data_IF_756784856461
#
_entry.id   IF_756784856461
#
_cell.length_a   1.000
_cell.length_b   1.000
_cell.length_c   1.000
_cell.angle_alpha   90.00
_cell.angle_beta   90.00
_cell.angle_gamma   90.00
#
_symmetry.space_group_name_H-M   'P 1'
#
loop_
_entity.id
_entity.type
_entity.pdbx_description
1 polymer ?
#
# COMPACT_ATOMS: atom_id res chain seq x y z
N UNK A 1 -56.63 33.45 62.77
CA UNK A 1 -56.91 34.14 61.29
C UNK A 1 -57.11 33.04 60.47
N UNK A 2 -58.17 33.13 60.18
CA UNK A 2 -59.33 32.87 58.77
C UNK A 2 -59.11 32.05 58.25
N UNK A 3 -59.61 30.76 57.81
CA UNK A 3 -60.73 31.13 57.33
C UNK A 3 -60.39 31.15 55.66
N UNK A 4 -60.58 30.04 54.71
CA UNK A 4 -61.76 29.71 53.64
C UNK A 4 -61.39 28.49 52.48
N UNK A 5 -62.34 27.72 52.41
CA UNK A 5 -62.91 27.40 51.50
C UNK A 5 -62.45 27.26 50.34
N UNK A 6 -62.38 25.68 49.96
CA UNK A 6 -63.78 25.00 49.41
C UNK A 6 -63.46 23.75 49.19
N UNK A 7 -64.53 23.24 49.71
CA UNK A 7 -65.53 22.09 49.44
C UNK A 7 -66.50 22.44 48.41
N UNK A 8 -65.94 21.37 47.35
CA UNK A 8 -67.41 22.00 46.30
C UNK A 8 -67.51 20.41 45.70
N UNK A 9 -68.43 19.39 46.01
CA UNK A 9 -68.87 17.90 45.14
C UNK A 9 -70.07 18.52 44.05
N UNK A 10 -69.93 18.01 42.89
CA UNK A 10 -70.71 18.59 41.69
C UNK A 10 -70.52 17.73 40.48
N UNK A 11 -71.07 16.79 40.34
CA UNK A 11 -72.03 15.55 39.52
C UNK A 11 -72.08 16.52 37.83
N UNK A 12 -71.32 16.00 37.17
CA UNK A 12 -71.56 16.35 35.44
C UNK A 12 -71.23 15.33 34.61
N UNK A 13 -71.56 14.22 34.19
CA UNK A 13 -72.40 13.84 33.49
C UNK A 13 -71.23 14.25 31.79
N UNK A 14 -70.19 13.62 31.40
CA UNK A 14 -70.74 13.08 30.07
C UNK A 14 -69.61 11.55 29.84
N UNK A 15 -71.46 10.85 29.25
CA UNK A 15 -70.77 9.52 28.55
C UNK A 15 -70.40 9.56 27.31
N UNK A 16 -69.09 9.49 27.10
CA UNK A 16 -68.63 9.23 25.63
C UNK A 16 -67.53 7.94 25.75
N UNK A 17 -68.28 7.37 25.71
CA UNK A 17 -67.67 6.07 24.56
C UNK A 17 -66.40 5.63 24.43
N UNK A 18 -65.45 4.97 25.59
CA UNK A 18 -64.07 4.45 25.43
C UNK A 18 -64.23 3.09 24.83
N UNK A 19 -64.27 3.20 24.01
CA UNK A 19 -63.57 1.86 22.90
C UNK A 19 -62.86 0.90 24.02
N UNK A 20 -63.49 -0.20 24.04
CA UNK A 20 -62.66 -1.34 24.33
C UNK A 20 -61.07 -2.16 23.84
N UNK A 21 -60.15 -1.07 24.37
CA UNK A 21 -59.02 -1.05 23.48
C UNK A 21 -58.05 -2.31 25.24
N UNK A 22 -58.50 -3.54 25.14
CA UNK A 22 -57.83 -4.62 25.53
C UNK A 22 -56.14 -4.63 25.26
N UNK A 23 -55.00 -4.71 25.98
CA UNK A 23 -53.83 -4.67 25.79
C UNK A 23 -53.95 -6.54 25.23
N UNK A 24 -53.84 -6.31 24.24
CA UNK A 24 -53.60 -7.35 23.34
C UNK A 24 -51.68 -7.82 23.56
N UNK A 25 -51.58 -9.02 24.34
CA UNK A 25 -50.52 -9.55 23.93
C UNK A 25 -49.84 -10.61 23.18
N UNK A 26 -49.19 -9.98 21.97
CA UNK A 26 -48.81 -11.36 21.52
C UNK A 26 -48.14 -10.59 19.80
N UNK A 27 -47.55 -9.24 19.85
CA UNK A 27 -47.08 -9.12 18.98
C UNK A 27 -46.22 -7.85 18.39
N UNK A 28 -45.41 -8.33 19.40
CA UNK A 28 -43.42 -7.88 18.85
C UNK A 28 -42.99 -8.74 19.05
N UNK A 29 -43.07 -10.36 18.46
CA UNK A 29 -41.97 -11.43 18.70
C UNK A 29 -41.37 -11.23 17.04
N UNK A 30 -40.53 -10.38 16.55
CA UNK A 30 -39.72 -10.10 16.04
C UNK A 30 -38.77 -11.78 15.76
N UNK A 31 -39.53 -12.64 15.07
CA UNK A 31 -39.13 -13.81 14.68
C UNK A 31 -37.58 -13.42 13.51
N UNK A 32 -36.87 -12.66 14.05
CA UNK A 32 -35.37 -12.29 13.37
C UNK A 32 -34.39 -13.30 14.14
N UNK A 33 -34.65 -14.56 13.89
CA UNK A 33 -33.70 -16.26 13.53
C UNK A 33 -32.40 -15.25 12.63
N UNK A 34 -31.18 -15.61 13.30
CA UNK A 34 -30.30 -14.76 13.29
C UNK A 34 -29.69 -15.17 11.48
N UNK A 35 -29.76 -14.02 10.40
CA UNK A 35 -28.90 -14.29 9.50
C UNK A 35 -27.59 -14.81 9.24
N UNK A 36 -27.15 -14.96 10.89
CA UNK A 36 -25.50 -14.87 10.92
C UNK A 36 -25.40 -16.44 11.38
N UNK A 37 -26.64 -17.26 11.74
CA UNK A 37 -26.19 -18.79 11.91
C UNK A 37 -26.29 -19.21 10.54
N UNK A 38 -26.86 -18.88 9.47
CA UNK A 38 -27.08 -19.27 8.54
C UNK A 38 -25.63 -19.93 7.54
N UNK A 39 -26.11 -17.73 7.25
CA UNK A 39 -24.49 -17.67 6.31
C UNK A 39 -23.08 -18.20 7.43
N UNK A 40 -22.56 -18.02 8.77
CA UNK A 40 -21.66 -19.16 9.31
C UNK A 40 -21.76 -20.45 8.61
N UNK A 41 -22.86 -21.19 8.51
CA UNK A 41 -22.78 -22.72 8.28
C UNK A 41 -22.22 -22.98 7.06
N UNK A 42 -22.74 -21.74 5.88
CA UNK A 42 -22.33 -21.70 4.58
C UNK A 42 -21.40 -21.69 4.65
N UNK A 43 -20.68 -20.39 5.33
CA UNK A 43 -19.19 -20.00 5.36
C UNK A 43 -18.49 -21.42 5.84
N UNK A 44 -18.66 -22.01 6.67
CA UNK A 44 -17.77 -23.15 7.50
C UNK A 44 -17.98 -24.15 6.13
N UNK A 45 -18.72 -24.67 5.73
CA UNK A 45 -18.82 -25.82 4.25
C UNK A 45 -17.50 -24.64 3.16
N UNK A 46 -17.96 -24.09 2.85
CA UNK A 46 -16.76 -23.15 1.61
C UNK A 46 -15.24 -23.34 1.99
N UNK A 47 -15.17 -22.83 3.63
CA UNK A 47 -14.07 -22.68 4.14
C UNK A 47 -13.52 -24.18 4.49
N UNK A 48 -14.16 -25.45 4.82
CA UNK A 48 -13.59 -26.43 4.70
C UNK A 48 -12.92 -27.07 3.49
N UNK A 49 -13.95 -26.81 2.39
CA UNK A 49 -13.16 -27.00 0.99
C UNK A 49 -12.41 -26.32 0.71
N UNK A 50 -11.88 -25.31 0.55
CA UNK A 50 -10.94 -24.03 0.77
C UNK A 50 -9.60 -24.69 1.16
N UNK A 51 -10.15 -25.15 2.74
CA UNK A 51 -8.84 -25.83 3.66
C UNK A 51 -8.22 -27.19 2.87
N UNK A 52 -8.81 -27.67 2.25
CA UNK A 52 -7.79 -28.83 2.30
C UNK A 52 -7.46 -28.57 0.46
N UNK A 53 -8.15 -27.88 -0.85
CA UNK A 53 -7.31 -27.56 -1.62
C UNK A 53 -6.19 -26.35 -1.19
N UNK A 54 -5.53 -25.51 -0.32
CA UNK A 54 -5.01 -24.44 -0.14
C UNK A 54 -4.32 -25.27 0.89
N UNK A 55 -3.98 -26.22 1.49
CA UNK A 55 -3.42 -27.29 1.96
C UNK A 55 -2.37 -27.81 1.35
N UNK A 56 -2.78 -28.68 0.44
CA UNK A 56 -1.80 -29.52 -0.35
C UNK A 56 -1.39 -28.46 -1.65
N UNK A 57 -1.84 -27.15 -1.67
CA UNK A 57 -1.37 -25.99 -2.75
C UNK A 57 -0.24 -25.33 -2.00
N UNK A 58 -0.52 -25.28 -0.63
CA UNK A 58 0.78 -24.29 0.10
C UNK A 58 1.60 -25.10 0.44
N UNK A 59 1.61 -26.52 0.51
CA UNK A 59 2.82 -27.50 1.38
C UNK A 59 3.68 -27.81 -0.14
N UNK A 60 3.19 -27.75 -0.98
CA UNK A 60 4.48 -27.76 -2.16
C UNK A 60 4.91 -26.56 -2.72
N UNK A 61 4.20 -25.47 -1.73
CA UNK A 61 4.93 -23.96 -2.69
C UNK A 61 5.61 -23.94 -1.42
N UNK A 62 5.32 -23.82 -0.02
CA UNK A 62 6.10 -23.95 1.42
C UNK A 62 7.54 -24.46 1.37
N UNK A 63 7.54 -25.83 0.32
CA UNK A 63 8.95 -26.67 0.31
C UNK A 63 10.28 -25.71 0.08
N UNK A 64 9.21 -25.09 -1.48
CA UNK A 64 10.38 -24.67 -2.68
C UNK A 64 10.44 -23.26 -2.27
N UNK A 65 9.57 -22.24 -0.83
CA UNK A 65 10.06 -21.08 -0.40
C UNK A 65 10.75 -21.43 0.20
N UNK A 66 10.76 -22.39 1.41
CA UNK A 66 12.03 -22.82 2.18
C UNK A 66 13.59 -22.54 1.82
N UNK A 67 13.29 -23.06 0.61
CA UNK A 67 14.85 -23.48 0.19
C UNK A 67 15.30 -21.51 -0.39
N UNK A 68 14.70 -21.25 -0.95
CA UNK A 68 14.73 -20.35 -2.01
C UNK A 68 14.57 -18.84 -0.76
N UNK A 69 14.00 -19.20 0.28
CA UNK A 69 13.98 -17.39 1.64
C UNK A 69 15.65 -17.83 2.24
N UNK A 70 15.59 -19.45 2.94
CA UNK A 70 17.21 -19.77 3.59
C UNK A 70 17.59 -18.94 2.71
N UNK A 71 18.49 -18.75 1.16
CA UNK A 71 19.62 -18.33 0.63
C UNK A 71 19.46 -17.20 1.07
N UNK A 72 18.32 -16.45 0.97
CA UNK A 72 17.94 -14.28 0.80
C UNK A 72 17.42 -13.99 2.35
N UNK A 73 17.53 -14.90 2.93
CA UNK A 73 17.10 -14.35 4.45
C UNK A 73 17.78 -13.20 5.48
N UNK A 74 19.12 -13.20 5.03
CA UNK A 74 19.89 -12.74 5.45
C UNK A 74 19.97 -11.25 4.91
N UNK A 75 19.76 -11.12 3.34
CA UNK A 75 19.24 -10.03 2.78
C UNK A 75 18.19 -9.13 3.04
N UNK A 76 17.16 -9.96 2.98
CA UNK A 76 15.70 -9.64 3.50
C UNK A 76 16.14 -8.77 5.12
N UNK A 77 16.16 -9.36 6.24
CA UNK A 77 16.82 -9.03 7.59
C UNK A 77 17.56 -7.77 7.34
N UNK A 78 18.16 -7.50 6.95
CA UNK A 78 19.15 -6.16 6.51
C UNK A 78 18.41 -5.01 6.08
N UNK A 79 17.83 -5.16 4.97
CA UNK A 79 16.72 -4.11 4.26
C UNK A 79 15.36 -3.91 5.24
N UNK A 80 14.92 -4.98 6.03
CA UNK A 80 14.20 -4.62 6.64
C UNK A 80 14.42 -3.58 8.37
N UNK A 81 15.97 -4.66 8.75
CA UNK A 81 16.47 -3.58 10.38
C UNK A 81 16.52 -2.40 9.56
N UNK A 82 17.23 -2.00 8.45
CA UNK A 82 17.64 -0.40 7.49
C UNK A 82 16.19 0.09 7.61
N UNK A 83 15.22 -0.39 7.16
CA UNK A 83 13.66 0.24 7.87
C UNK A 83 13.45 0.80 9.34
N UNK A 84 13.52 -0.37 9.92
CA UNK A 84 13.18 0.28 11.07
C UNK A 84 14.07 0.90 12.25
N UNK A 85 15.67 1.14 11.56
CA UNK A 85 16.28 2.11 11.99
C UNK A 85 15.85 3.72 11.54
N UNK A 86 15.04 3.69 10.38
CA UNK A 86 14.86 4.84 9.76
C UNK A 86 13.75 5.46 10.50
N UNK A 87 12.36 4.45 10.73
CA UNK A 87 11.49 4.37 11.25
C UNK A 87 11.59 5.14 13.16
N UNK A 88 12.64 4.19 13.51
CA UNK A 88 13.08 4.81 14.85
C UNK A 88 13.78 6.16 14.93
N UNK A 89 14.42 6.57 14.04
CA UNK A 89 14.81 8.03 13.68
C UNK A 89 13.53 8.69 13.10
N UNK A 90 12.82 8.51 13.04
CA UNK A 90 11.60 9.18 12.59
C UNK A 90 11.02 9.83 13.36
N UNK A 91 10.66 8.44 14.69
CA UNK A 91 9.78 8.16 16.06
C UNK A 91 10.80 8.94 16.80
N UNK A 92 12.06 9.25 17.21
CA UNK A 92 13.09 10.02 18.16
C UNK A 92 12.96 11.42 17.62
N UNK A 93 12.61 11.80 16.27
CA UNK A 93 12.57 13.10 16.04
C UNK A 93 11.17 13.77 16.60
N UNK A 94 10.31 12.76 16.14
CA UNK A 94 8.97 13.41 16.54
C UNK A 94 8.87 13.05 17.78
N UNK A 95 9.00 12.22 19.12
CA UNK A 95 9.11 12.54 20.45
C UNK A 95 10.44 13.37 20.94
N UNK A 96 10.93 14.16 20.19
CA UNK A 96 11.63 15.34 20.30
C UNK A 96 11.06 16.46 19.93
N UNK A 97 9.62 16.79 19.49
CA UNK A 97 8.49 17.62 18.53
C UNK A 97 7.54 17.44 19.45
N UNK A 98 6.45 18.91 18.85
CA UNK A 98 5.00 18.54 19.47
C UNK A 98 4.34 17.18 19.77
N UNK A 99 4.68 16.29 18.81
CA UNK A 99 3.94 14.99 18.80
C UNK A 99 4.28 13.73 20.00
N UNK A 100 4.74 13.72 21.17
CA UNK A 100 5.39 12.90 22.24
C UNK A 100 5.44 11.84 22.12
N UNK A 101 3.73 11.86 22.26
CA UNK A 101 2.82 10.12 22.66
C UNK A 101 3.36 9.63 21.35
N UNK A 102 3.01 10.28 20.18
CA UNK A 102 3.26 9.55 18.98
C UNK A 102 4.65 9.09 18.11
N UNK A 103 6.02 9.85 18.69
CA UNK A 103 7.00 9.72 18.47
C UNK A 103 7.10 8.53 19.47
N UNK A 104 6.88 8.15 20.86
CA UNK A 104 7.10 6.92 21.85
C UNK A 104 6.88 6.00 21.47
N UNK A 105 5.05 5.90 20.68
CA UNK A 105 4.66 4.94 19.91
C UNK A 105 5.41 3.90 18.58
N UNK A 106 5.83 5.02 17.54
CA UNK A 106 7.07 5.03 16.50
C UNK A 106 7.99 4.37 16.98
N UNK A 107 8.82 4.76 18.23
CA UNK A 107 10.05 4.24 18.39
C UNK A 107 10.10 2.72 19.23
N UNK A 108 8.69 3.05 19.98
CA UNK A 108 8.47 1.64 20.68
C UNK A 108 8.07 0.12 19.20
N UNK A 109 7.47 0.45 18.11
CA UNK A 109 7.22 -0.02 16.78
C UNK A 109 8.28 0.05 15.98
N UNK A 110 9.29 0.46 15.91
CA UNK A 110 10.71 0.68 15.47
C UNK A 110 11.34 -0.10 16.20
N UNK A 111 11.34 -0.08 17.37
CA UNK A 111 12.21 -1.10 17.93
C UNK A 111 11.82 -2.70 17.85
N UNK A 112 10.60 -2.96 18.14
CA UNK A 112 10.07 -4.04 17.93
C UNK A 112 10.19 -4.50 16.75
N UNK A 113 9.82 -3.90 15.82
CA UNK A 113 10.79 -4.70 14.54
C UNK A 113 11.75 -4.90 14.57
N UNK A 114 12.64 -4.16 14.95
CA UNK A 114 13.91 -4.32 14.89
C UNK A 114 14.60 -5.62 15.67
N UNK A 115 13.95 -5.69 16.23
CA UNK A 115 14.07 -7.01 16.99
C UNK A 115 13.52 -8.67 16.89
N UNK A 116 12.22 -8.00 15.82
CA UNK A 116 11.63 -9.45 15.12
C UNK A 116 12.76 -9.05 13.40
N UNK A 117 13.30 -8.61 13.12
CA UNK A 117 14.79 -8.37 11.78
C UNK A 117 15.80 -9.54 12.41
N UNK A 118 16.25 -9.02 13.77
CA UNK A 118 17.60 -9.62 14.07
C UNK A 118 16.90 -11.44 14.31
N UNK A 119 16.06 -11.12 15.27
CA UNK A 119 15.14 -12.79 15.58
C UNK A 119 14.78 -13.62 14.10
N UNK A 120 14.39 -13.35 13.25
CA UNK A 120 14.12 -13.77 11.81
C UNK A 120 15.74 -14.32 11.55
N UNK A 121 16.75 -13.25 11.28
CA UNK A 121 17.98 -13.79 11.22
C UNK A 121 18.47 -14.76 11.40
N UNK A 122 17.90 -15.48 12.30
CA UNK A 122 18.87 -16.49 13.15
C UNK A 122 17.43 -17.80 13.06
N UNK A 123 16.02 -17.75 13.24
CA UNK A 123 15.48 -18.87 12.97
C UNK A 123 15.19 -19.43 11.73
N UNK A 124 14.78 -20.62 11.43
CA UNK A 124 13.88 -21.23 10.43
C UNK A 124 13.18 -21.20 10.33
N UNK A 125 12.81 -21.18 8.76
CA UNK A 125 11.15 -20.72 8.32
C UNK A 125 10.35 -21.45 8.97
N UNK A 126 10.35 -22.86 9.18
CA UNK A 126 9.66 -23.42 10.28
C UNK A 126 9.02 -22.65 11.20
N UNK A 127 9.77 -22.30 12.21
CA UNK A 127 9.99 -21.38 13.74
C UNK A 127 8.86 -20.18 13.00
N UNK A 128 9.36 -19.52 11.95
CA UNK A 128 8.53 -18.05 11.61
C UNK A 128 7.15 -18.40 11.07
N UNK A 129 6.81 -19.55 10.27
CA UNK A 129 5.58 -20.03 9.88
C UNK A 129 5.03 -20.67 11.67
N UNK A 130 5.63 -20.92 12.55
CA UNK A 130 5.12 -21.52 13.75
C UNK A 130 5.03 -20.43 14.68
N UNK A 131 5.17 -19.42 14.31
CA UNK A 131 4.98 -17.83 15.07
C UNK A 131 3.56 -17.45 14.20
N UNK A 132 3.44 -17.02 12.87
CA UNK A 132 2.33 -16.72 12.42
C UNK A 132 1.52 -17.39 12.42
N UNK A 133 1.56 -18.33 12.47
CA UNK A 133 0.01 -19.48 13.40
C UNK A 133 -0.29 -19.21 14.28
N UNK A 134 0.89 -19.00 15.85
CA UNK A 134 0.40 -18.55 16.96
C UNK A 134 -0.68 -17.07 17.00
N UNK A 135 0.34 -16.00 16.45
CA UNK A 135 -0.24 -15.08 15.72
C UNK A 135 -1.66 -15.41 15.05
N UNK A 136 -1.97 -15.47 14.67
CA UNK A 136 -3.30 -15.76 14.11
C UNK A 136 -4.31 -16.40 14.44
N UNK A 137 -4.06 -17.28 15.64
CA UNK A 137 -4.60 -18.11 16.34
C UNK A 137 -5.15 -17.25 17.63
N UNK A 138 -4.28 -15.79 17.79
CA UNK A 138 -4.62 -14.97 18.74
C UNK A 138 -5.54 -13.90 18.32
N UNK A 139 -4.94 -13.23 17.64
CA UNK A 139 -5.26 -12.57 16.84
C UNK A 139 -6.21 -12.64 15.36
N UNK A 140 -7.25 -13.67 15.42
CA UNK A 140 -7.72 -13.77 13.70
C UNK A 140 -8.19 -12.57 12.71
N UNK A 141 -8.79 -11.73 13.34
CA UNK A 141 -8.72 -10.09 12.78
C UNK A 141 -7.84 -9.30 12.19
N UNK A 142 -6.88 -9.37 13.08
CA UNK A 142 -5.57 -8.85 12.46
C UNK A 142 -4.85 -9.57 10.88
N UNK A 143 -4.76 -11.06 11.42
CA UNK A 143 -4.49 -11.87 10.34
C UNK A 143 -5.39 -12.36 8.77
N UNK A 144 -6.57 -11.72 9.46
CA UNK A 144 -7.63 -11.41 8.36
C UNK A 144 -7.32 -10.10 7.04
N UNK A 145 -6.98 -8.91 8.15
CA UNK A 145 -6.68 -8.07 7.73
C UNK A 145 -5.27 -7.85 6.97
N UNK A 146 -4.26 -8.38 6.90
CA UNK A 146 -2.86 -8.70 6.62
C UNK A 146 -3.01 -9.38 5.59
N UNK A 147 -3.91 -10.57 5.87
CA UNK A 147 -3.85 -11.27 4.30
C UNK A 147 -4.37 -10.90 3.31
N UNK A 148 -5.65 -9.53 3.78
CA UNK A 148 -6.27 -9.14 2.98
C UNK A 148 -5.44 -8.13 1.48
N UNK A 149 -4.51 -7.84 2.49
CA UNK A 149 -3.58 -6.53 2.50
C UNK A 149 -2.44 -6.84 1.19
N UNK A 150 -1.89 -8.44 2.24
CA UNK A 150 -0.76 -9.09 1.15
C UNK A 150 -1.69 -9.93 -0.25
N UNK A 151 -2.63 -9.99 -0.21
CA UNK A 151 -3.60 -10.50 -1.39
C UNK A 151 -3.88 -9.32 -2.52
N UNK A 152 -4.05 -8.29 -1.54
CA UNK A 152 -4.31 -6.91 -2.66
C UNK A 152 -2.86 -6.34 -3.36
N UNK A 153 -1.95 -6.18 -2.73
CA UNK A 153 -0.49 -6.52 -3.00
C UNK A 153 0.16 -7.14 -4.15
N UNK A 154 0.08 -8.82 -3.60
CA UNK A 154 -0.02 -9.73 -4.82
C UNK A 154 -0.26 -9.44 -5.90
N UNK A 155 -2.12 -9.00 -5.72
CA UNK A 155 -2.87 -9.02 -7.25
C UNK A 155 -1.95 -7.60 -8.04
N UNK A 156 -1.47 -6.75 -7.23
CA UNK A 156 -0.57 -5.22 -8.12
C UNK A 156 0.26 -5.37 -8.60
N UNK A 157 1.22 -6.53 -7.67
CA UNK A 157 2.40 -7.42 -8.62
C UNK A 157 2.33 -7.95 -9.88
N UNK A 158 1.26 -9.09 -9.62
CA UNK A 158 0.68 -9.87 -10.79
C UNK A 158 0.60 -8.71 -11.75
N UNK A 159 -0.25 -7.87 -11.73
CA UNK A 159 -0.84 -7.28 -12.70
C UNK A 159 0.30 -6.03 -13.29
N UNK A 160 1.17 -5.68 -12.53
CA UNK A 160 2.52 -4.58 -12.27
C UNK A 160 3.36 -5.37 -13.35
N UNK A 161 3.79 -7.00 -13.19
CA UNK A 161 4.53 -7.43 -13.32
C UNK A 161 3.99 -7.99 -15.43
N UNK A 162 2.55 -7.83 -15.22
CA UNK A 162 2.15 -8.48 -16.76
C UNK A 162 2.64 -7.07 -17.47
N UNK A 163 2.43 -5.77 -16.87
CA UNK A 163 2.49 -4.60 -17.72
C UNK A 163 3.92 -4.16 -17.92
N UNK A 164 5.29 -4.65 -17.31
CA UNK A 164 6.42 -4.49 -17.82
C UNK A 164 6.60 -5.49 -19.18
N UNK A 165 6.01 -6.72 -19.33
CA UNK A 165 5.69 -7.64 -20.50
C UNK A 165 5.26 -7.05 -21.82
N UNK A 166 4.22 -6.32 -21.64
CA UNK A 166 3.99 -5.42 -22.60
C UNK A 166 4.50 -4.45 -23.14
N UNK A 167 5.28 -3.82 -22.37
CA UNK A 167 6.11 -2.69 -22.72
C UNK A 167 7.35 -2.66 -23.40
N UNK A 168 7.52 -4.02 -24.15
CA UNK A 168 8.76 -4.33 -24.80
C UNK A 168 8.74 -4.95 -25.82
N UNK A 169 7.70 -4.68 -26.16
CA UNK A 169 7.17 -4.78 -27.81
C UNK A 169 7.40 -3.59 -28.44
N UNK A 170 7.21 -2.54 -27.93
CA UNK A 170 7.57 -1.12 -28.83
C UNK A 170 8.44 -0.96 -29.05
N UNK A 171 9.86 -2.23 -29.78
CA UNK A 171 10.45 -1.72 -31.32
C UNK A 171 9.73 -0.80 -31.96
N UNK A 172 10.66 0.63 -31.76
CA UNK A 172 10.64 1.45 -32.69
C UNK A 172 9.99 0.91 -34.32
N UNK A 173 8.94 1.22 -34.89
CA UNK A 173 8.17 1.25 -35.91
C UNK A 173 8.29 2.72 -36.45
N UNK A 174 9.64 3.34 -36.29
CA UNK A 174 9.71 4.89 -36.59
C UNK A 174 11.17 5.24 -37.21
N UNK A 175 11.28 4.44 -37.99
CA UNK A 175 12.55 4.31 -39.12
C UNK A 175 12.72 4.22 -40.45
N UNK A 176 11.28 3.84 -40.71
CA UNK A 176 11.11 3.19 -42.12
C UNK A 176 10.81 4.58 -42.97
N UNK A 177 11.00 5.33 -42.81
CA UNK A 177 10.80 6.91 -43.64
C UNK A 177 12.28 7.58 -44.43
N UNK A 178 13.61 6.97 -43.37
CA UNK A 178 14.88 8.01 -44.03
C UNK A 178 15.66 6.41 -44.28
N UNK A 179 15.70 5.72 -44.57
CA UNK A 179 16.27 4.90 -44.98
C UNK A 179 16.01 4.88 -46.79
N UNK A 180 15.26 5.28 -47.37
CA UNK A 180 15.35 5.15 -48.79
C UNK A 180 15.65 6.57 -49.72
N UNK A 181 16.05 7.70 -48.86
CA UNK A 181 16.74 8.76 -49.38
C UNK A 181 18.44 8.54 -49.83
N UNK A 182 18.89 7.62 -48.77
CA UNK A 182 20.35 7.37 -48.50
C UNK A 182 20.77 6.62 -49.87
N UNK A 183 20.04 5.66 -50.64
CA UNK A 183 20.40 5.31 -51.74
C UNK A 183 20.52 5.85 -53.07
N UNK A 184 19.98 7.02 -52.76
CA UNK A 184 19.90 8.17 -54.35
C UNK A 184 21.35 9.08 -54.65
N UNK A 185 21.64 9.53 -53.16
CA UNK A 185 22.62 10.66 -53.55
C UNK A 185 24.22 10.27 -53.85
N UNK A 186 24.46 8.48 -53.58
CA UNK A 186 25.75 8.16 -54.16
C UNK A 186 26.32 8.00 -55.14
N UNK A 187 25.40 8.13 -56.52
CA UNK A 187 26.11 7.81 -57.55
C UNK A 187 26.02 9.60 -58.66
N UNK A 188 26.69 10.32 -58.16
CA UNK A 188 27.02 11.53 -58.95
C UNK A 188 27.65 12.13 -58.73
N UNK A 189 28.96 12.05 -57.93
CA UNK A 189 30.28 12.48 -57.79
C UNK A 189 30.92 11.85 -57.42
N UNK A 190 31.51 10.61 -58.59
CA UNK A 190 33.48 10.77 -58.38
C UNK A 190 33.68 10.69 -59.43
N UNK A 191 34.67 11.70 -59.36
CA UNK A 191 35.74 12.41 -60.44
C UNK A 191 37.12 12.68 -59.79
N UNK A 192 38.20 11.85 -60.21
CA UNK A 192 39.13 11.79 -59.47
C UNK A 192 40.43 12.38 -60.01
N UNK A 193 41.34 13.36 -59.50
CA UNK A 193 42.51 13.91 -60.20
C UNK A 193 43.39 14.79 -58.61
N UNK A 194 44.12 13.56 -58.24
CA UNK A 194 45.89 14.40 -58.12
C UNK A 194 46.06 15.50 -57.17
N UNK A 195 47.44 14.96 -57.01
CA UNK A 195 48.43 15.26 -55.58
C UNK A 195 48.05 15.77 -54.43
N UNK A 196 48.81 15.07 -53.66
CA UNK A 196 50.22 15.35 -52.28
C UNK A 196 49.87 16.14 -51.26
N UNK A 197 50.62 16.47 -50.32
CA UNK A 197 50.61 16.42 -48.84
C UNK A 197 51.25 17.40 -48.42
N UNK A 198 50.68 18.14 -47.20
CA UNK A 198 51.32 19.46 -46.28
C UNK A 198 49.99 19.37 -44.99
N UNK A 199 51.07 19.85 -44.10
CA UNK A 199 51.29 19.98 -42.56
C UNK A 199 50.33 21.07 -42.01
N UNK A 200 50.24 21.23 -40.68
CA UNK A 200 49.13 22.30 -40.35
C UNK A 200 49.59 23.28 -39.67
N UNK A 201 49.04 24.41 -39.81
CA UNK A 201 49.49 26.14 -39.37
C UNK A 201 48.75 25.55 -37.63
N UNK A 202 49.81 25.86 -36.21
CA UNK A 202 49.37 26.54 -35.09
C UNK A 202 50.04 28.44 -35.30
N UNK A 203 49.23 29.33 -34.73
CA UNK A 203 48.91 30.54 -35.05
C UNK A 203 48.20 31.38 -34.23
N UNK A 204 47.69 31.67 -33.23
CA UNK A 204 47.95 32.76 -32.78
C UNK A 204 47.55 33.94 -32.95
N UNK A 205 46.91 34.84 -31.83
CA UNK A 205 46.15 36.31 -32.22
C UNK A 205 45.31 36.93 -32.15
N UNK A 206 44.80 37.92 -31.72
CA UNK A 206 44.08 38.36 -30.58
C UNK A 206 42.83 39.41 -31.32
N UNK A 207 42.80 39.69 -29.94
CA UNK A 207 41.68 41.41 -29.98
C UNK A 207 40.25 41.25 -30.04
N UNK A 208 39.82 42.61 -29.29
CA UNK A 208 38.41 43.23 -30.05
C UNK A 208 37.54 42.74 -28.86
N UNK A 209 37.07 43.66 -27.60
CA UNK A 209 36.91 44.79 -27.32
C UNK A 209 34.99 45.23 -27.56
N UNK A 210 34.37 45.25 -27.23
CA UNK A 210 33.71 45.65 -25.88
C UNK A 210 32.34 45.69 -25.57
N UNK A 211 32.58 45.62 -24.16
CA UNK A 211 31.20 46.36 -23.21
C UNK A 211 30.36 47.15 -23.83
N UNK A 212 28.84 47.45 -23.19
CA UNK A 212 28.44 47.38 -21.73
C UNK A 212 27.29 46.75 -20.56
N UNK A 213 27.45 46.58 -19.25
CA UNK A 213 26.18 46.63 -19.12
C UNK A 213 26.26 47.71 -18.26
N UNK A 214 24.80 47.89 -18.42
CA UNK A 214 23.68 49.21 -17.60
C UNK A 214 22.64 48.41 -16.87
N UNK A 215 22.03 48.54 -16.04
CA UNK A 215 20.92 48.82 -14.94
C UNK A 215 21.09 49.53 -13.91
N UNK A 216 21.01 50.96 -13.45
CA UNK A 216 20.98 51.32 -12.47
C UNK A 216 19.71 51.30 -11.50
N UNK A 217 19.64 51.62 -10.13
CA UNK A 217 18.82 52.39 -9.12
C UNK A 217 19.10 51.82 -7.85
N UNK A 218 20.10 52.81 -6.99
CA UNK A 218 19.79 53.90 -6.26
C UNK A 218 18.72 53.71 -5.56
N UNK A 219 18.65 53.79 -4.27
CA UNK A 219 17.74 53.87 -2.72
C UNK A 219 18.19 54.28 -1.87
N UNK A 220 17.91 55.72 -1.37
CA UNK A 220 18.67 56.49 -0.31
C UNK A 220 18.67 55.79 0.70
#
# INVERSE_FOLDING_TARGET
>A
MTDRDTTFPGDGRASATYGSMRPEPGQTSASSKPPMVELSQKAKDDVAEVKDIARDKISQATTKAEELADSQKGYAAERVAGLAQAMEKVGAELEQGENREVGRMARQMGESVHRFADDIKGRNMGEIAGMAEDFGRRQPLAFLGLAAMAGLAASRFVRASASRQAGSSQTTSTGDLHARHSAAESAMRQAPATSAPASPPSGTSSAGSSIPRATGASNV
#
